data_IF_825719718376
#
_entry.id   IF_825719718376
#
_cell.length_a   1.000
_cell.length_b   1.000
_cell.length_c   1.000
_cell.angle_alpha   90.00
_cell.angle_beta   90.00
_cell.angle_gamma   90.00
#
_symmetry.space_group_name_H-M   'P 1'
#
loop_
_entity.id
_entity.type
_entity.pdbx_description
1 polymer ?
#
# COMPACT_ATOMS: atom_id res chain seq x y z
N UNK A 1 -3.28 -3.70 47.52
CA UNK A 1 -1.95 -2.84 47.34
C UNK A 1 -1.34 -2.54 45.67
N UNK A 2 -1.56 -0.82 45.47
CA UNK A 2 -1.02 -0.60 44.38
C UNK A 2 0.00 -1.27 44.09
N UNK A 3 0.98 -1.93 43.23
CA UNK A 3 1.83 -2.62 42.55
C UNK A 3 3.08 -1.56 42.56
N UNK A 4 3.85 -1.23 42.98
CA UNK A 4 5.13 -0.63 43.25
C UNK A 4 5.22 0.12 41.54
N UNK A 5 5.13 1.49 40.89
CA UNK A 5 5.81 0.85 39.56
C UNK A 5 7.47 0.97 39.20
N UNK A 6 7.54 0.12 38.37
CA UNK A 6 9.16 -0.03 37.91
C UNK A 6 10.25 1.09 37.80
N UNK A 7 11.08 1.07 37.63
CA UNK A 7 11.90 2.58 37.18
C UNK A 7 11.73 2.74 35.58
N UNK A 8 11.55 3.83 35.68
CA UNK A 8 11.65 4.32 34.47
C UNK A 8 12.52 4.38 33.46
N UNK A 9 14.24 4.02 33.77
CA UNK A 9 14.90 3.45 32.64
C UNK A 9 14.96 1.93 32.83
N UNK A 10 14.26 1.41 33.75
CA UNK A 10 13.83 -0.41 33.13
C UNK A 10 13.13 -0.61 32.40
N UNK A 11 11.88 0.45 32.78
CA UNK A 11 10.88 -0.28 31.74
C UNK A 11 11.86 0.44 30.41
N UNK A 12 11.98 1.31 29.68
CA UNK A 12 12.28 1.79 28.75
C UNK A 12 13.42 0.54 28.07
N UNK A 13 14.51 -0.14 28.66
CA UNK A 13 14.97 -0.94 28.61
C UNK A 13 14.77 -2.16 28.57
N UNK A 14 13.47 -2.61 28.93
CA UNK A 14 12.96 -4.40 28.80
C UNK A 14 12.29 -3.42 27.31
N UNK A 15 11.40 -2.36 26.99
CA UNK A 15 10.57 -2.15 26.11
C UNK A 15 11.50 -2.21 24.92
N UNK A 16 13.10 -1.46 24.54
CA UNK A 16 13.85 -2.01 23.88
C UNK A 16 14.62 -3.24 23.66
N UNK A 17 14.67 -4.35 24.51
CA UNK A 17 14.81 -5.29 24.44
C UNK A 17 14.11 -6.55 24.06
N UNK A 18 12.62 -5.86 24.17
CA UNK A 18 11.47 -6.69 23.34
C UNK A 18 10.85 -6.32 22.47
N UNK A 19 11.24 -5.23 21.86
CA UNK A 19 10.95 -4.71 20.42
C UNK A 19 9.41 -4.83 20.13
N UNK A 20 8.55 -4.53 21.16
CA UNK A 20 7.41 -4.39 20.80
C UNK A 20 6.55 -5.86 20.87
N UNK A 21 7.37 -7.61 21.05
CA UNK A 21 7.13 -8.18 21.08
C UNK A 21 7.25 -9.30 22.20
N UNK A 22 5.98 -9.67 22.26
CA UNK A 22 6.82 -11.03 23.35
C UNK A 22 7.30 -12.17 23.43
N UNK A 23 8.41 -12.04 24.61
CA UNK A 23 10.04 -12.76 24.73
C UNK A 23 9.70 -14.02 24.57
N UNK A 24 8.54 -14.93 24.51
CA UNK A 24 8.50 -16.58 24.25
C UNK A 24 8.31 -16.66 23.18
N UNK A 25 9.92 -17.35 23.02
CA UNK A 25 10.52 -17.84 21.50
C UNK A 25 9.21 -18.47 20.47
N UNK A 26 8.29 -19.00 21.13
CA UNK A 26 7.09 -19.44 20.07
C UNK A 26 5.31 -18.77 19.91
N UNK A 27 5.74 -17.84 20.31
CA UNK A 27 4.98 -16.76 20.88
C UNK A 27 5.36 -15.66 19.75
N UNK A 28 5.78 -14.61 19.98
CA UNK A 28 6.54 -13.66 18.81
C UNK A 28 4.88 -12.26 18.62
N UNK A 29 4.31 -12.62 19.30
CA UNK A 29 2.97 -11.75 19.41
C UNK A 29 3.03 -10.09 19.98
N UNK A 30 2.78 -9.26 19.02
CA UNK A 30 2.58 -7.90 19.36
C UNK A 30 1.98 -7.83 20.53
N UNK A 31 2.41 -7.16 21.11
CA UNK A 31 2.45 -6.55 23.06
C UNK A 31 1.55 -4.99 22.77
N UNK A 32 0.99 -4.60 21.42
CA UNK A 32 -0.48 -4.18 21.18
C UNK A 32 -1.24 -4.43 20.18
N UNK A 33 -2.39 -3.50 20.95
CA UNK A 33 -3.37 -3.59 19.90
C UNK A 33 -3.56 -1.97 19.59
N UNK A 34 -4.27 -1.57 18.03
CA UNK A 34 -4.76 -0.66 17.81
C UNK A 34 -6.05 -0.26 17.29
N UNK A 35 -6.88 -0.09 18.18
CA UNK A 35 -8.60 -0.49 17.58
C UNK A 35 -8.78 1.36 17.09
N UNK A 36 -8.91 1.85 15.95
CA UNK A 36 -9.02 3.25 16.14
C UNK A 36 -7.91 4.03 15.77
N UNK A 37 -8.71 5.39 16.82
CA UNK A 37 -7.61 6.11 17.47
C UNK A 37 -6.86 5.54 19.16
N UNK A 38 -7.18 4.68 19.39
CA UNK A 38 -6.76 3.82 20.62
C UNK A 38 -5.64 2.82 20.39
N UNK A 39 -4.89 2.56 21.62
CA UNK A 39 -3.84 2.06 21.70
C UNK A 39 -3.68 1.60 22.93
N UNK A 40 -4.18 0.06 22.81
CA UNK A 40 -4.54 -1.31 24.11
C UNK A 40 -2.82 -2.04 24.24
N UNK A 41 -2.64 -1.74 25.14
CA UNK A 41 -1.33 -2.35 25.97
C UNK A 41 -1.80 -4.13 26.34
N UNK A 42 -1.33 -4.66 26.12
CA UNK A 42 -1.34 -6.09 25.94
C UNK A 42 -0.63 -7.18 26.29
N UNK A 43 0.53 -6.36 27.10
CA UNK A 43 1.46 -6.96 27.95
C UNK A 43 1.49 -7.22 29.67
N UNK A 44 2.11 -7.64 29.56
CA UNK A 44 2.87 -8.13 31.19
C UNK A 44 4.11 -8.26 31.48
N UNK A 45 4.93 -7.38 32.60
CA UNK A 45 6.54 -7.34 32.66
C UNK A 45 6.09 -8.69 34.17
N UNK A 46 6.77 -9.62 33.33
CA UNK A 46 7.37 -10.94 34.50
C UNK A 46 8.07 -10.89 35.21
N UNK A 47 8.29 -11.11 36.65
CA UNK A 47 9.42 -11.13 37.29
C UNK A 47 9.71 -12.98 36.98
N UNK A 48 10.75 -12.83 36.66
CA UNK A 48 12.01 -13.95 36.38
C UNK A 48 11.98 -14.85 37.66
N UNK A 49 12.34 -14.02 38.92
CA UNK A 49 12.17 -15.00 39.78
C UNK A 49 11.35 -13.51 41.19
N UNK A 50 10.44 -14.53 41.69
CA UNK A 50 8.94 -13.99 42.23
C UNK A 50 9.47 -12.79 43.67
N UNK A 51 8.49 -12.42 43.91
CA UNK A 51 8.67 -11.37 44.78
C UNK A 51 7.94 -12.14 46.07
N UNK A 52 8.91 -12.02 47.34
CA UNK A 52 8.22 -12.80 48.82
C UNK A 52 8.87 -14.16 48.36
N UNK A 53 8.37 -14.87 49.98
CA UNK A 53 9.06 -16.35 50.05
C UNK A 53 7.91 -17.05 49.55
N UNK A 54 7.05 -17.11 48.93
CA UNK A 54 5.86 -17.87 48.19
C UNK A 54 5.66 -17.45 46.58
N UNK A 55 6.51 -16.78 46.69
CA UNK A 55 6.41 -16.01 44.88
C UNK A 55 7.15 -17.03 43.55
N UNK A 56 6.72 -17.19 42.42
CA UNK A 56 6.99 -17.83 41.52
C UNK A 56 8.49 -18.12 41.63
N UNK A 57 9.25 -19.28 42.03
CA UNK A 57 10.88 -19.45 42.00
C UNK A 57 11.70 -18.78 43.04
N UNK A 58 10.76 -18.38 43.98
CA UNK A 58 11.39 -17.90 44.97
C UNK A 58 12.61 -18.28 46.05
N UNK A 59 12.77 -19.74 45.75
CA UNK A 59 13.37 -20.25 46.22
C UNK A 59 14.92 -20.53 45.69
N UNK A 60 14.81 -20.47 44.28
CA UNK A 60 16.16 -19.83 43.27
C UNK A 60 17.33 -19.44 44.17
N UNK A 61 18.28 -20.07 44.10
CA UNK A 61 19.56 -19.61 44.48
C UNK A 61 20.04 -18.09 44.66
N UNK A 62 19.51 -17.46 43.34
CA UNK A 62 19.88 -16.15 42.91
C UNK A 62 18.95 -15.62 43.54
N UNK A 63 18.07 -15.50 44.61
CA UNK A 63 16.84 -14.86 44.95
C UNK A 63 17.32 -13.94 45.85
N UNK A 64 18.37 -13.61 46.36
CA UNK A 64 18.83 -13.07 47.18
C UNK A 64 19.96 -12.28 46.74
N UNK A 65 20.51 -12.31 45.18
CA UNK A 65 20.83 -11.37 44.92
C UNK A 65 20.81 -11.04 43.89
N UNK A 66 19.37 -11.46 43.15
CA UNK A 66 18.94 -10.58 41.84
C UNK A 66 18.73 -8.98 42.30
N UNK A 67 18.71 -8.04 41.66
CA UNK A 67 17.63 -6.94 42.05
C UNK A 67 16.21 -7.12 41.59
N UNK A 68 15.83 -7.28 42.29
CA UNK A 68 13.85 -7.99 42.35
C UNK A 68 13.27 -7.08 41.02
N UNK A 69 13.11 -5.66 40.99
CA UNK A 69 12.77 -4.68 39.71
C UNK A 69 14.03 -4.48 38.71
N UNK A 70 14.56 -5.13 38.67
CA UNK A 70 16.05 -4.82 37.73
C UNK A 70 15.95 -5.09 36.66
N UNK A 71 16.83 -4.92 35.62
CA UNK A 71 16.39 -5.17 34.42
C UNK A 71 16.95 -6.81 34.23
N UNK A 72 18.09 -7.80 34.61
CA UNK A 72 17.90 -9.08 34.58
C UNK A 72 17.05 -10.27 35.38
N UNK A 73 15.97 -9.34 36.29
CA UNK A 73 14.95 -9.97 36.77
C UNK A 73 13.70 -10.39 35.89
N UNK A 74 13.72 -8.98 34.98
CA UNK A 74 12.20 -8.55 34.27
C UNK A 74 12.35 -9.35 32.93
N UNK A 75 10.72 -9.47 32.33
CA UNK A 75 10.67 -10.06 30.86
C UNK A 75 8.86 -9.98 30.52
N UNK A 76 9.46 -9.27 28.96
CA UNK A 76 8.08 -9.06 28.45
C UNK A 76 7.14 -9.96 27.82
N UNK A 77 5.97 -10.30 28.43
CA UNK A 77 5.14 -11.34 27.78
C UNK A 77 3.97 -10.84 27.65
N UNK A 78 3.37 -11.58 26.70
CA UNK A 78 1.82 -11.00 26.51
C UNK A 78 0.91 -11.56 27.58
N UNK A 79 0.10 -11.09 27.76
CA UNK A 79 -0.93 -11.08 28.80
C UNK A 79 -1.03 -13.06 29.11
N UNK A 80 -1.11 -13.58 27.36
CA UNK A 80 -1.17 -15.11 27.34
C UNK A 80 -0.20 -16.20 28.12
N UNK A 81 1.06 -15.69 27.82
CA UNK A 81 2.27 -16.09 28.31
C UNK A 81 3.15 -15.99 29.82
N UNK A 82 2.40 -14.63 29.86
CA UNK A 82 2.54 -14.36 31.17
C UNK A 82 1.58 -15.08 32.40
N UNK A 83 0.71 -15.14 32.17
CA UNK A 83 -0.34 -16.44 32.84
C UNK A 83 0.09 -17.66 33.03
N UNK A 84 0.45 -18.33 31.87
CA UNK A 84 1.17 -19.41 31.47
C UNK A 84 2.01 -19.83 32.65
N UNK A 85 3.18 -18.81 31.99
CA UNK A 85 4.40 -18.92 32.68
C UNK A 85 4.07 -18.72 34.35
N UNK A 86 3.06 -18.20 34.86
CA UNK A 86 3.10 -17.74 36.14
C UNK A 86 2.44 -19.32 36.90
N UNK A 87 1.45 -19.67 36.49
CA UNK A 87 0.71 -20.94 36.72
C UNK A 87 1.76 -22.32 37.15
N UNK A 88 2.62 -22.44 35.91
CA UNK A 88 3.44 -23.50 35.62
C UNK A 88 5.14 -23.31 35.77
N UNK A 89 5.11 -22.37 37.20
CA UNK A 89 6.60 -22.63 37.64
C UNK A 89 7.89 -23.50 37.20
N UNK A 90 7.11 -24.83 37.54
CA UNK A 90 8.03 -25.78 37.27
C UNK A 90 8.64 -26.40 36.11
N UNK A 91 7.83 -25.95 34.88
CA UNK A 91 7.99 -26.21 33.58
C UNK A 91 9.22 -24.58 32.92
N UNK A 92 8.92 -23.62 33.78
CA UNK A 92 9.82 -22.55 33.51
C UNK A 92 10.38 -22.16 34.48
N UNK A 93 11.84 -22.55 34.46
CA UNK A 93 12.79 -22.58 35.69
C UNK A 93 13.43 -21.23 35.10
N UNK A 94 14.32 -20.62 35.84
CA UNK A 94 14.85 -18.83 36.09
C UNK A 94 15.64 -19.64 34.71
N UNK A 95 16.59 -20.35 34.58
CA UNK A 95 17.51 -20.64 33.17
C UNK A 95 16.74 -20.40 31.97
N UNK A 96 15.54 -21.25 31.99
CA UNK A 96 14.30 -21.21 30.84
C UNK A 96 14.89 -19.70 30.12
N UNK A 97 13.92 -18.77 31.35
CA UNK A 97 13.05 -17.43 31.30
C UNK A 97 14.46 -16.50 30.94
N UNK A 98 15.51 -16.72 31.55
CA UNK A 98 16.72 -15.89 31.11
C UNK A 98 17.22 -16.72 29.96
N UNK A 99 17.20 -17.36 29.38
CA UNK A 99 17.51 -18.07 28.04
C UNK A 99 16.18 -17.28 26.83
N UNK A 100 15.43 -17.64 27.26
CA UNK A 100 14.12 -16.61 26.71
C UNK A 100 14.54 -14.68 26.20
N UNK A 101 14.36 -14.51 27.26
CA UNK A 101 15.35 -12.93 27.49
C UNK A 101 16.67 -12.87 26.54
N UNK A 102 17.21 -13.48 26.89
CA UNK A 102 18.87 -13.12 26.16
C UNK A 102 18.14 -13.19 24.52
N UNK A 103 18.02 -14.53 23.86
CA UNK A 103 17.71 -14.71 22.79
C UNK A 103 17.19 -14.20 21.87
N UNK A 104 16.10 -13.28 22.48
CA UNK A 104 15.21 -12.51 22.10
C UNK A 104 15.98 -11.33 22.27
N UNK A 105 16.73 -11.25 22.94
CA UNK A 105 16.80 -9.31 23.09
C UNK A 105 18.36 -9.12 22.24
N UNK A 106 18.95 -10.31 21.93
CA UNK A 106 19.68 -10.81 21.14
C UNK A 106 19.63 -10.66 19.48
N UNK A 107 18.29 -10.56 19.12
CA UNK A 107 17.64 -10.91 18.06
C UNK A 107 17.16 -9.83 17.73
N UNK A 108 16.76 -9.17 18.76
CA UNK A 108 16.08 -8.01 18.22
C UNK A 108 17.32 -6.90 18.09
N UNK A 109 18.48 -6.75 18.71
CA UNK A 109 20.00 -6.30 18.93
C UNK A 109 20.57 -6.58 17.22
N UNK A 110 20.52 -7.89 16.58
CA UNK A 110 20.89 -8.38 15.71
C UNK A 110 20.37 -7.50 14.27
N UNK A 111 18.88 -7.34 14.15
CA UNK A 111 18.08 -6.55 13.33
C UNK A 111 18.83 -4.88 13.18
N UNK A 112 19.40 -4.39 14.03
CA UNK A 112 20.66 -3.41 13.90
C UNK A 112 21.66 -3.77 13.69
N UNK A 113 22.49 -4.95 13.59
CA UNK A 113 24.07 -5.15 13.03
C UNK A 113 24.08 -5.35 12.41
N UNK A 114 24.77 -4.43 11.25
CA UNK A 114 25.25 -4.79 10.16
C UNK A 114 26.70 -5.95 9.73
N UNK A 115 26.19 -7.23 9.53
CA UNK A 115 27.18 -8.13 9.41
C UNK A 115 28.52 -7.29 8.59
N UNK A 116 29.90 -7.50 8.69
CA UNK A 116 31.12 -7.47 8.31
C UNK A 116 32.08 -8.43 7.91
N UNK A 117 32.53 -8.34 7.13
CA UNK A 117 32.81 -9.47 6.23
C UNK A 117 34.40 -8.61 5.28
N UNK A 118 35.28 -10.18 5.70
CA UNK A 118 36.64 -9.67 4.75
C UNK A 118 36.91 -10.74 3.88
N UNK A 119 35.63 -11.82 3.60
CA UNK A 119 35.52 -12.52 2.26
C UNK A 119 34.57 -11.98 1.62
N UNK A 120 34.94 -11.44 0.11
CA UNK A 120 33.91 -11.24 -0.99
C UNK A 120 32.78 -12.16 -1.43
N UNK A 121 33.34 -13.17 -1.24
CA UNK A 121 32.22 -14.49 -1.62
C UNK A 121 31.43 -14.37 -0.63
N UNK A 122 32.13 -14.37 0.34
CA UNK A 122 30.93 -14.41 1.59
C UNK A 122 29.72 -13.01 1.53
N UNK A 123 30.36 -11.99 1.15
CA UNK A 123 29.29 -10.91 1.15
C UNK A 123 28.47 -11.09 -0.12
N UNK A 124 29.14 -11.28 -1.27
CA UNK A 124 28.46 -11.77 -1.97
C UNK A 124 27.00 -12.40 -2.28
N UNK A 125 27.57 -13.54 -1.48
CA UNK A 125 26.18 -14.72 -1.23
C UNK A 125 24.94 -13.90 -0.04
N UNK A 126 25.87 -13.12 0.57
CA UNK A 126 24.72 -12.40 1.31
C UNK A 126 23.84 -11.50 0.89
N UNK A 127 24.44 -10.79 -0.25
CA UNK A 127 23.69 -9.92 -1.48
C UNK A 127 22.84 -10.61 -2.26
N UNK A 128 23.41 -11.52 -2.74
CA UNK A 128 22.53 -12.49 -3.42
C UNK A 128 21.39 -13.22 -3.06
N UNK A 129 21.18 -13.93 -1.74
CA UNK A 129 20.03 -14.55 -0.92
C UNK A 129 19.26 -13.27 -0.73
N UNK A 130 19.42 -12.14 -0.89
CA UNK A 130 18.67 -10.89 -0.61
C UNK A 130 17.87 -10.63 -2.06
N UNK A 131 18.60 -10.60 -2.83
CA UNK A 131 18.29 -10.44 -4.40
C UNK A 131 17.51 -11.15 -4.93
N UNK A 132 17.56 -13.03 -4.43
CA UNK A 132 16.60 -13.77 -5.32
C UNK A 132 15.67 -13.95 -4.20
N UNK A 133 15.53 -13.65 -2.96
CA UNK A 133 14.03 -13.47 -2.12
C UNK A 133 13.57 -12.40 -2.94
N UNK A 134 13.64 -11.12 -3.13
CA UNK A 134 13.48 -9.86 -3.62
C UNK A 134 13.06 -9.91 -5.17
N UNK A 135 13.63 -11.26 -5.82
CA UNK A 135 12.98 -11.64 -7.16
C UNK A 135 12.23 -12.53 -7.02
N UNK A 136 11.84 -13.81 -6.07
CA UNK A 136 10.77 -14.43 -5.86
C UNK A 136 9.62 -13.77 -5.30
N UNK A 137 9.55 -13.02 -4.28
CA UNK A 137 8.55 -12.03 -4.21
C UNK A 137 8.04 -11.36 -5.43
N UNK A 138 9.17 -10.35 -6.37
CA UNK A 138 8.29 -9.94 -7.58
C UNK A 138 8.00 -10.87 -8.64
N UNK A 139 8.26 -11.74 -8.41
CA UNK A 139 7.43 -13.11 -9.78
C UNK A 139 6.20 -13.45 -9.29
N UNK A 140 6.07 -14.00 -7.91
CA UNK A 140 4.82 -14.89 -7.28
C UNK A 140 3.62 -13.35 -6.56
N UNK A 141 4.45 -12.35 -6.74
CA UNK A 141 3.55 -11.24 -5.94
C UNK A 141 3.60 -9.86 -6.72
N UNK A 142 4.69 -10.05 -7.82
CA UNK A 142 4.46 -8.59 -8.75
C UNK A 142 3.19 -8.18 -9.12
N UNK A 143 3.28 -7.41 -10.08
CA UNK A 143 2.02 -6.64 -10.39
C UNK A 143 1.45 -7.43 -12.20
N UNK A 144 2.43 -8.59 -12.50
CA UNK A 144 2.14 -9.35 -13.38
C UNK A 144 2.22 -10.19 -12.85
N UNK A 145 2.21 -11.10 -11.57
CA UNK A 145 2.20 -12.31 -10.79
C UNK A 145 0.96 -13.02 -11.34
N UNK A 146 0.78 -14.33 -11.77
CA UNK A 146 -0.58 -15.28 -12.09
C UNK A 146 -1.41 -14.80 -10.76
N UNK A 147 -1.26 -15.09 -9.73
CA UNK A 147 -1.95 -14.32 -8.74
C UNK A 147 -2.89 -13.21 -9.30
N UNK A 148 -2.42 -12.13 -10.16
CA UNK A 148 -2.67 -10.65 -10.22
C UNK A 148 -3.20 -10.84 -12.01
N UNK A 149 -3.06 -11.74 -12.84
CA UNK A 149 -3.34 -11.49 -14.16
C UNK A 149 -4.64 -12.68 -14.08
N UNK A 150 -4.36 -13.95 -13.35
CA UNK A 150 -4.75 -14.74 -13.58
C UNK A 150 -5.92 -15.23 -12.11
N UNK A 151 -5.68 -14.85 -11.46
CA UNK A 151 -6.45 -14.38 -9.76
C UNK A 151 -7.74 -14.09 -9.71
N UNK A 152 -8.54 -14.77 -9.17
CA UNK A 152 -10.21 -14.27 -9.17
C UNK A 152 -10.20 -13.25 -8.02
N UNK A 153 -9.62 -12.91 -6.86
CA UNK A 153 -9.08 -12.18 -6.08
C UNK A 153 -8.91 -10.76 -5.41
N UNK A 154 -9.69 -9.98 -5.15
CA UNK A 154 -8.25 -8.20 -5.28
C UNK A 154 -7.67 -8.25 -4.44
N UNK A 155 -7.33 -8.98 -3.63
CA UNK A 155 -6.31 -9.35 -2.73
C UNK A 155 -5.06 -9.24 -3.21
N UNK A 156 -4.45 -9.60 -4.34
CA UNK A 156 -3.10 -9.69 -5.02
C UNK A 156 -2.26 -8.25 -4.82
N UNK A 157 -3.00 -7.23 -5.00
CA UNK A 157 -2.19 -6.31 -5.16
C UNK A 157 -1.83 -5.47 -3.90
N UNK A 158 -3.13 -5.83 -2.74
CA UNK A 158 -2.66 -5.81 -1.31
C UNK A 158 -1.97 -6.26 -0.76
N UNK A 159 -1.41 -7.58 -1.09
CA UNK A 159 -0.35 -8.54 -0.77
C UNK A 159 0.86 -8.02 -1.72
N UNK A 160 0.95 -7.68 -2.74
CA UNK A 160 2.09 -6.94 -3.41
C UNK A 160 2.94 -6.14 -2.87
N UNK A 161 1.50 -4.85 -2.48
CA UNK A 161 1.77 -3.71 -1.19
C UNK A 161 2.46 -3.75 -0.10
N UNK A 162 2.05 -4.98 0.44
CA UNK A 162 2.56 -5.02 1.83
C UNK A 162 4.20 -6.01 1.56
N UNK A 163 4.06 -6.99 0.76
CA UNK A 163 5.61 -7.48 0.14
C UNK A 163 6.55 -6.60 0.22
N UNK A 164 6.50 -5.69 -0.79
CA UNK A 164 6.97 -4.24 -0.64
C UNK A 164 7.42 -3.71 0.44
N UNK A 165 6.28 -3.13 1.05
CA UNK A 165 6.88 -2.44 2.68
C UNK A 165 7.56 -3.29 3.35
N UNK A 166 7.20 -4.74 3.98
CA UNK A 166 7.68 -5.43 5.02
C UNK A 166 8.88 -6.29 4.56
N UNK A 167 9.35 -6.43 3.30
CA UNK A 167 10.36 -7.42 2.62
C UNK A 167 10.94 -6.98 1.84
N UNK A 168 10.51 -6.07 0.07
CA UNK A 168 11.96 -5.46 -0.28
C UNK A 168 12.23 -4.68 -0.36
N UNK A 169 11.62 -3.64 0.13
CA UNK A 169 12.04 -2.27 0.95
C UNK A 169 13.43 -2.61 1.75
N UNK A 170 13.26 -3.39 3.25
CA UNK A 170 13.91 -3.69 3.98
C UNK A 170 15.51 -4.50 3.58
N UNK A 171 15.10 -5.26 2.38
CA UNK A 171 16.21 -6.05 1.82
C UNK A 171 17.25 -4.96 0.54
N UNK A 172 15.59 -4.20 0.05
CA UNK A 172 17.09 -3.55 -0.88
C UNK A 172 17.89 -2.48 -0.10
N UNK A 173 17.74 -1.62 1.73
CA UNK A 173 18.22 -1.28 1.87
C UNK A 173 19.39 -1.90 2.56
N UNK A 174 18.98 -3.39 3.33
CA UNK A 174 20.32 -4.17 4.04
C UNK A 174 21.15 -4.75 2.58
N UNK A 175 20.58 -4.49 1.19
CA UNK A 175 22.11 -5.11 0.39
C UNK A 175 22.81 -4.02 0.25
N UNK A 176 22.20 -2.37 -0.20
CA UNK A 176 22.77 -1.13 0.10
C UNK A 176 23.68 -1.33 1.68
N UNK A 177 23.27 -1.31 2.54
CA UNK A 177 24.23 -1.01 3.93
C UNK A 177 25.49 -2.05 4.48
N UNK A 178 24.99 -3.48 3.50
CA UNK A 178 25.84 -4.38 3.69
C UNK A 178 27.19 -4.06 2.96
N UNK A 179 27.19 -3.36 1.47
CA UNK A 179 28.35 -2.97 0.72
C UNK A 179 29.04 -2.06 1.56
N UNK A 180 28.27 -0.94 1.48
CA UNK A 180 28.20 0.42 2.31
C UNK A 180 29.12 0.06 3.99
N UNK A 181 28.40 -0.86 4.75
CA UNK A 181 29.35 -1.51 5.72
C UNK A 181 30.88 -1.74 5.71
N UNK A 182 31.13 -2.77 4.18
CA UNK A 182 32.04 -3.30 4.15
C UNK A 182 32.91 -2.81 3.02
N UNK A 183 32.84 -1.72 2.88
CA UNK A 183 33.35 -1.23 1.24
C UNK A 183 34.96 -1.11 2.21
N UNK A 184 35.04 -0.65 2.94
CA UNK A 184 37.02 -0.50 3.87
C UNK A 184 37.58 -1.88 3.78
N UNK A 185 36.56 -3.07 4.27
CA UNK A 185 37.46 -4.24 4.10
C UNK A 185 38.04 -4.75 2.83
N UNK A 186 38.08 -3.82 1.75
CA UNK A 186 38.13 -4.76 0.43
C UNK A 186 39.50 -3.45 -0.50
N UNK A 187 40.17 -3.61 -1.68
CA UNK A 187 41.04 -2.61 -1.93
C UNK A 187 40.31 -1.76 -2.96
N UNK A 188 40.75 -0.21 -3.13
CA UNK A 188 40.55 0.44 -3.54
C UNK A 188 41.14 0.40 -4.60
N UNK A 189 40.33 0.82 -6.09
CA UNK A 189 38.53 0.87 -6.32
C UNK A 189 38.17 -0.64 -6.00
N UNK A 190 37.04 -0.48 -5.23
CA UNK A 190 36.27 -1.49 -5.21
C UNK A 190 35.58 -1.85 -6.36
N UNK A 191 35.45 -2.68 -7.57
CA UNK A 191 34.48 -2.94 -8.17
C UNK A 191 32.75 -3.40 -7.82
N UNK A 192 32.76 -4.37 -6.69
CA UNK A 192 31.03 -4.27 -6.47
C UNK A 192 30.68 -3.11 -6.09
N UNK A 193 31.10 -2.21 -5.13
CA UNK A 193 30.88 -0.73 -4.63
C UNK A 193 30.59 -0.09 -6.07
N UNK A 194 31.08 -0.01 -7.03
CA UNK A 194 31.12 1.27 -8.26
C UNK A 194 29.55 -0.01 -9.18
N UNK A 195 29.66 -1.13 -8.70
CA UNK A 195 28.16 -1.65 -9.62
C UNK A 195 27.48 -1.78 -8.86
N UNK A 196 27.36 -1.40 -7.24
CA UNK A 196 25.89 -1.15 -6.84
C UNK A 196 25.18 0.04 -6.70
N UNK A 197 26.32 1.11 -7.00
CA UNK A 197 25.75 2.31 -6.95
C UNK A 197 24.36 2.81 -8.24
N UNK A 198 24.33 1.85 -8.93
CA UNK A 198 23.26 1.60 -10.08
C UNK A 198 22.16 1.66 -9.34
N UNK A 199 22.53 0.13 -8.71
CA UNK A 199 21.64 -0.48 -7.59
C UNK A 199 20.67 0.43 -6.50
N UNK A 200 21.90 1.23 -5.65
CA UNK A 200 21.65 2.47 -5.10
C UNK A 200 20.14 3.18 -5.27
N UNK A 201 20.25 4.11 -6.64
CA UNK A 201 19.78 4.64 -6.99
C UNK A 201 18.09 4.13 -7.16
N UNK A 202 18.39 2.99 -7.53
CA UNK A 202 16.98 2.21 -7.96
C UNK A 202 16.51 1.98 -6.89
N UNK A 203 17.25 1.65 -5.30
CA UNK A 203 16.65 1.14 -4.10
C UNK A 203 15.79 2.58 -3.52
N UNK A 204 16.62 3.75 -4.09
CA UNK A 204 16.12 5.07 -2.99
C UNK A 204 14.75 5.44 -4.25
N UNK A 205 14.90 4.90 -5.38
CA UNK A 205 13.47 5.60 -6.01
C UNK A 205 12.51 4.27 -5.66
N UNK A 206 12.45 3.22 -5.77
CA UNK A 206 11.99 2.43 -5.22
C UNK A 206 10.89 2.72 -3.61
N UNK A 207 12.28 3.05 -2.74
CA UNK A 207 11.57 3.20 -1.39
C UNK A 207 10.57 4.38 -1.99
N UNK A 208 10.98 5.61 -2.42
CA UNK A 208 10.23 6.70 -2.78
C UNK A 208 8.70 6.66 -3.58
N UNK A 209 8.80 5.45 -4.15
CA UNK A 209 7.69 5.14 -4.77
C UNK A 209 6.39 4.53 -3.96
N UNK A 210 7.25 3.78 -2.95
CA UNK A 210 6.49 2.85 -2.12
C UNK A 210 5.81 3.54 -1.34
N UNK A 211 6.73 4.52 -0.55
CA UNK A 211 6.04 5.30 0.56
C UNK A 211 5.78 7.10 0.56
N UNK A 212 6.01 7.63 -0.71
CA UNK A 212 5.47 8.88 -0.98
C UNK A 212 3.97 8.72 -1.98
N UNK A 213 3.64 9.27 -1.93
CA UNK A 213 2.34 10.12 -2.42
C UNK A 213 2.00 10.09 -3.63
N UNK A 214 3.96 10.52 -4.08
CA UNK A 214 4.09 11.38 -5.26
C UNK A 214 5.00 10.28 -6.52
N UNK A 215 4.46 10.10 -7.64
CA UNK A 215 4.86 9.01 -8.21
C UNK A 215 5.40 9.78 -9.45
N UNK A 216 6.75 9.36 -9.60
CA UNK A 216 7.82 10.05 -10.10
C UNK A 216 8.15 8.81 -11.67
N UNK A 217 8.26 9.15 -12.90
CA UNK A 217 7.82 8.48 -14.24
C UNK A 217 10.00 7.85 -13.84
N UNK A 218 10.75 8.91 -13.83
CA UNK A 218 12.17 8.84 -13.96
C UNK A 218 12.50 8.29 -13.01
N UNK A 219 12.01 7.39 -12.48
CA UNK A 219 12.63 6.82 -11.60
C UNK A 219 13.46 5.29 -12.28
N UNK A 220 14.69 4.81 -11.74
CA UNK A 220 15.63 3.85 -11.95
C UNK A 220 14.70 2.47 -11.71
N UNK A 221 14.95 1.88 -13.02
CA UNK A 221 14.21 0.11 -12.33
C UNK A 221 15.45 -0.84 -11.92
N UNK A 222 15.03 -2.06 -11.78
CA UNK A 222 15.41 -2.96 -10.90
C UNK A 222 16.81 -2.60 -12.17
N UNK A 223 17.86 -2.79 -11.65
CA UNK A 223 19.40 -2.32 -12.47
C UNK A 223 20.00 -4.24 -12.96
N UNK A 224 19.51 -4.75 -13.60
CA UNK A 224 19.89 -6.67 -14.13
C UNK A 224 21.33 -6.71 -14.14
N UNK A 225 22.10 -5.48 -14.15
CA UNK A 225 23.73 -5.36 -14.38
C UNK A 225 23.99 -5.77 -13.11
N UNK A 226 23.64 -5.68 -12.29
CA UNK A 226 23.76 -5.47 -10.58
C UNK A 226 23.85 -7.25 -10.31
N UNK A 227 22.59 -7.33 -10.80
CA UNK A 227 22.27 -8.68 -10.24
C UNK A 227 23.33 -9.65 -11.09
N UNK A 228 23.34 -10.06 -12.31
CA UNK A 228 23.97 -10.11 -13.10
C UNK A 228 26.03 -10.59 -12.81
N UNK A 229 26.13 -9.05 -12.14
CA UNK A 229 27.17 -9.42 -11.86
C UNK A 229 27.15 -9.98 -10.78
N UNK A 230 26.74 -9.89 -9.82
CA UNK A 230 26.64 -10.96 -7.99
C UNK A 230 26.94 -12.05 -8.43
N UNK A 231 25.68 -12.61 -9.09
CA UNK A 231 25.49 -14.41 -9.86
C UNK A 231 27.08 -14.57 -10.48
N UNK A 232 27.29 -13.55 -11.28
CA UNK A 232 28.43 -13.70 -11.94
C UNK A 232 30.17 -14.24 -11.30
N UNK A 233 30.00 -13.73 -10.49
CA UNK A 233 31.19 -13.81 -9.38
C UNK A 233 30.56 -14.41 -8.29
N UNK A 234 30.04 -14.71 -8.04
CA UNK A 234 29.38 -16.03 -7.17
C UNK A 234 29.58 -17.53 -8.37
N UNK A 235 30.19 -17.56 -9.68
CA UNK A 235 30.16 -18.54 -10.23
C UNK A 235 29.01 -19.47 -10.57
N UNK A 236 27.81 -18.53 -10.64
CA UNK A 236 26.65 -19.28 -10.99
C UNK A 236 26.54 -18.91 -12.53
N UNK A 237 25.92 -20.09 -12.89
CA UNK A 237 25.37 -19.96 -14.37
C UNK A 237 23.73 -18.90 -14.40
N UNK A 238 24.57 -17.75 -15.43
CA UNK A 238 23.38 -16.72 -15.68
C UNK A 238 23.54 -16.32 -17.25
N UNK A 239 22.23 -16.62 -18.06
CA UNK A 239 22.32 -15.93 -19.46
C UNK A 239 23.07 -14.58 -19.41
N UNK A 240 23.29 -14.33 -20.80
CA UNK A 240 23.80 -12.97 -21.10
C UNK A 240 23.01 -12.09 -20.94
N UNK A 241 22.73 -10.42 -20.52
CA UNK A 241 22.37 -9.41 -19.98
C UNK A 241 21.14 -9.35 -21.98
N UNK A 242 21.72 -9.17 -22.68
CA UNK A 242 20.48 -9.59 -23.75
C UNK A 242 19.74 -10.32 -23.56
N UNK A 243 20.12 -11.62 -23.68
CA UNK A 243 18.87 -12.72 -23.72
C UNK A 243 18.14 -12.40 -22.43
N UNK A 244 18.74 -11.92 -21.84
CA UNK A 244 17.93 -11.56 -19.91
C UNK A 244 16.50 -10.08 -20.60
N UNK A 245 16.82 -9.59 -21.20
CA UNK A 245 16.25 -8.16 -22.13
C UNK A 245 15.01 -8.74 -22.88
N UNK A 246 15.75 -9.69 -23.89
CA UNK A 246 14.88 -10.25 -24.77
C UNK A 246 13.82 -10.98 -24.60
N UNK A 247 13.97 -11.83 -23.55
CA UNK A 247 13.12 -12.63 -22.56
C UNK A 247 12.08 -11.98 -21.43
N UNK A 248 12.45 -10.80 -21.21
CA UNK A 248 11.80 -9.94 -20.39
C UNK A 248 11.01 -9.49 -21.03
N UNK A 249 11.00 -8.71 -22.12
CA UNK A 249 10.23 -8.00 -23.38
C UNK A 249 9.21 -9.04 -23.61
N UNK A 250 8.98 -10.35 -23.98
CA UNK A 250 8.44 -11.64 -24.47
C UNK A 250 7.78 -11.42 -23.53
N UNK A 251 8.08 -11.81 -22.08
CA UNK A 251 7.30 -12.10 -21.12
C UNK A 251 6.35 -11.19 -20.41
N UNK A 252 6.78 -9.72 -20.76
CA UNK A 252 5.99 -8.48 -20.03
C UNK A 252 4.53 -8.47 -21.82
N UNK A 253 5.11 -8.82 -22.61
CA UNK A 253 4.44 -8.73 -23.68
C UNK A 253 3.23 -9.63 -23.28
N UNK A 254 3.62 -10.78 -23.33
CA UNK A 254 2.62 -12.07 -22.81
C UNK A 254 1.58 -11.88 -21.79
N UNK A 255 2.32 -11.23 -21.07
CA UNK A 255 1.44 -11.33 -19.67
C UNK A 255 0.40 -9.80 -20.11
N UNK A 256 0.76 -8.88 -20.93
CA UNK A 256 -0.12 -7.83 -21.09
C UNK A 256 -1.28 -8.32 -22.09
N UNK A 257 -0.45 -8.94 -23.27
CA UNK A 257 -1.73 -9.80 -23.93
C UNK A 257 -2.54 -10.48 -23.46
N UNK A 258 -1.78 -11.36 -22.80
CA UNK A 258 -3.07 -12.21 -21.56
C UNK A 258 -4.09 -12.13 -20.56
N UNK A 259 -3.48 -10.76 -20.38
CA UNK A 259 -4.22 -9.85 -19.60
C UNK A 259 -5.37 -8.81 -20.20
N UNK A 260 -5.50 -8.35 -21.44
CA UNK A 260 -6.52 -7.64 -21.93
C UNK A 260 -7.33 -8.51 -22.89
N UNK A 261 -6.81 -9.98 -22.99
CA UNK A 261 -7.83 -10.98 -23.84
C UNK A 261 -8.65 -11.22 -22.61
N UNK A 262 -8.17 -11.43 -22.04
CA UNK A 262 -8.80 -11.87 -20.76
C UNK A 262 -10.29 -11.26 -20.31
N UNK A 263 -10.21 -9.99 -20.59
CA UNK A 263 -11.41 -8.98 -20.17
C UNK A 263 -12.05 -8.47 -21.38
N UNK A 264 -10.94 -8.16 -22.32
CA UNK A 264 -12.09 -7.75 -23.68
C UNK A 264 -12.23 -8.70 -24.60
N UNK A 265 -11.68 -10.05 -25.11
CA UNK A 265 -12.18 -11.09 -25.97
C UNK A 265 -14.01 -11.56 -25.73
N UNK A 266 -14.93 -11.41 -24.48
CA UNK A 266 -15.60 -11.86 -24.42
C UNK A 266 -16.53 -10.58 -23.91
N UNK A 267 -16.01 -9.52 -23.69
CA UNK A 267 -16.48 -8.69 -23.50
C UNK A 267 -17.96 -8.01 -24.16
N UNK A 268 -19.35 -7.87 -23.89
CA UNK A 268 -20.36 -8.09 -24.89
C UNK A 268 -20.90 -6.75 -25.68
N UNK A 269 -19.67 -5.65 -25.37
CA UNK A 269 -19.76 -4.60 -26.14
C UNK A 269 -18.72 -4.37 -27.61
N UNK A 270 -17.95 -5.34 -27.55
CA UNK A 270 -16.76 -5.50 -28.84
C UNK A 270 -17.37 -6.79 -29.91
N UNK A 271 -17.46 -6.63 -30.41
CA UNK A 271 -17.72 -7.19 -31.78
C UNK A 271 -16.46 -8.11 -32.57
N UNK A 272 -15.40 -7.35 -32.44
CA UNK A 272 -13.83 -7.72 -32.53
C UNK A 272 -13.15 -6.91 -32.45
N UNK A 273 -11.67 -8.01 -31.99
CA UNK A 273 -10.28 -7.32 -31.93
C UNK A 273 -9.58 -7.24 -32.38
N UNK A 274 -8.62 -6.02 -33.09
CA UNK A 274 -7.57 -6.64 -33.96
C UNK A 274 -6.80 -6.16 -33.75
N UNK A 275 -5.00 -6.99 -33.22
CA UNK A 275 -3.72 -6.22 -32.80
C UNK A 275 -3.21 -5.83 -34.48
N UNK A 276 -2.67 -4.87 -34.37
CA UNK A 276 -1.92 -3.78 -35.28
C UNK A 276 -0.96 -4.00 -35.27
N UNK A 277 -0.21 -3.86 -33.97
CA UNK A 277 1.34 -3.64 -34.20
C UNK A 277 1.42 -4.45 -32.02
N UNK A 278 2.75 -4.14 -31.90
CA UNK A 278 2.97 -4.74 -30.25
C UNK A 278 2.43 -3.64 -29.22
N UNK A 279 1.91 -2.44 -29.71
CA UNK A 279 1.31 -1.28 -28.86
C UNK A 279 -0.18 -0.89 -28.59
N UNK A 280 -0.58 -1.01 -30.05
CA UNK A 280 -1.96 -0.86 -30.88
C UNK A 280 -2.64 -1.58 -31.07
N UNK A 281 -4.17 -1.51 -30.80
CA UNK A 281 -5.15 -2.98 -31.26
C UNK A 281 -6.19 -1.66 -31.46
N UNK A 282 -7.21 -2.12 -32.88
CA UNK A 282 -8.32 -2.29 -33.13
C UNK A 282 -9.43 -2.86 -32.36
N UNK A 283 -10.90 -1.93 -31.66
CA UNK A 283 -11.22 -2.60 -31.04
C UNK A 283 -12.56 -1.82 -31.85
N UNK A 284 -13.64 -3.16 -32.31
CA UNK A 284 -14.61 -2.66 -33.24
C UNK A 284 -15.71 -3.27 -32.10
N UNK A 285 -16.81 -1.73 -32.03
CA UNK A 285 -17.83 -1.78 -31.06
C UNK A 285 -19.18 -2.54 -31.87
N UNK A 286 -19.91 -2.96 -30.87
CA UNK A 286 -21.32 -3.56 -31.43
C UNK A 286 -22.27 -2.30 -32.09
N UNK A 287 -22.12 -1.13 -31.46
CA UNK A 287 -22.50 0.33 -31.81
C UNK A 287 -22.30 1.02 -33.19
N UNK A 288 -21.12 -0.20 -33.79
CA UNK A 288 -21.04 0.82 -35.02
C UNK A 288 -19.22 1.94 -35.19
N UNK A 289 -19.22 2.09 -33.75
CA UNK A 289 -17.52 2.87 -33.40
C UNK A 289 -16.29 1.87 -33.78
N UNK A 290 -15.60 2.44 -34.02
CA UNK A 290 -14.15 1.64 -33.87
C UNK A 290 -13.30 2.58 -33.30
N UNK A 291 -12.19 1.97 -32.23
CA UNK A 291 -11.62 2.24 -31.03
C UNK A 291 -10.11 2.05 -31.75
N UNK A 292 -9.58 2.69 -32.16
CA UNK A 292 -7.52 2.74 -32.73
C UNK A 292 -7.35 3.07 -30.61
N UNK A 293 -6.69 1.85 -30.35
CA UNK A 293 -6.21 1.31 -28.56
C UNK A 293 -5.12 1.18 -28.61
N UNK A 294 -4.41 2.30 -28.00
CA UNK A 294 -3.05 2.39 -27.57
C UNK A 294 -2.93 1.76 -26.11
N UNK A 295 -2.06 0.28 -25.82
CA UNK A 295 -1.79 0.04 -24.46
C UNK A 295 -0.34 -0.01 -24.21
N UNK A 296 -0.03 0.48 -23.18
CA UNK A 296 0.64 1.07 -22.27
C UNK A 296 1.41 0.17 -20.97
N UNK A 297 2.27 -0.08 -20.88
CA UNK A 297 3.02 -0.76 -19.84
C UNK A 297 3.68 0.07 -19.33
N UNK A 298 2.92 1.38 -18.68
CA UNK A 298 3.88 2.10 -17.33
C UNK A 298 3.17 2.27 -16.19
N UNK A 299 3.70 1.90 -15.07
CA UNK A 299 3.33 2.32 -14.27
C UNK A 299 2.85 3.60 -13.64
N UNK A 300 2.97 4.72 -14.27
CA UNK A 300 2.25 5.61 -14.19
C UNK A 300 2.81 6.67 -15.69
N UNK A 301 1.52 7.04 -15.36
CA UNK A 301 1.13 7.71 -17.02
C UNK A 301 0.91 9.52 -16.58
N UNK A 302 1.94 9.90 -17.90
CA UNK A 302 1.86 11.56 -17.52
C UNK A 302 1.79 11.98 -18.86
N UNK A 303 1.66 13.19 -19.18
CA UNK A 303 1.75 14.02 -20.00
C UNK A 303 2.87 14.09 -21.07
N UNK A 304 3.98 13.87 -20.62
CA UNK A 304 4.84 13.14 -21.14
C UNK A 304 5.25 12.13 -21.93
N UNK A 305 4.09 10.92 -21.18
CA UNK A 305 3.74 9.82 -21.49
C UNK A 305 3.10 9.64 -22.75
N UNK A 306 1.56 11.01 -22.57
CA UNK A 306 1.12 11.01 -23.38
C UNK A 306 1.69 11.44 -24.92
N UNK A 307 2.40 12.22 -24.81
CA UNK A 307 3.05 12.93 -25.72
C UNK A 307 4.45 11.78 -26.86
N UNK A 308 4.84 10.97 -25.85
CA UNK A 308 5.49 9.52 -26.84
C UNK A 308 4.54 8.89 -27.30
N UNK A 309 3.01 8.91 -26.64
CA UNK A 309 2.19 7.84 -27.34
C UNK A 309 1.86 8.91 -28.51
N UNK A 310 1.71 9.80 -29.01
CA UNK A 310 0.97 10.90 -30.15
C UNK A 310 2.34 10.92 -30.88
N UNK A 311 3.83 10.57 -30.64
CA UNK A 311 4.52 10.58 -31.73
C UNK A 311 4.63 9.42 -32.15
N UNK A 312 4.16 8.32 -31.55
CA UNK A 312 4.52 6.84 -32.08
C UNK A 312 2.80 6.81 -32.99
N UNK A 313 1.55 7.21 -32.50
CA UNK A 313 0.33 6.94 -33.36
C UNK A 313 -0.51 8.34 -32.74
N UNK A 314 -0.45 9.11 -33.46
CA UNK A 314 -1.17 10.74 -33.61
C UNK A 314 -2.93 10.40 -33.69
N UNK A 315 -3.08 8.97 -34.18
CA UNK A 315 -4.42 8.79 -34.56
C UNK A 315 -5.12 7.59 -33.54
N UNK A 316 -4.36 7.78 -32.17
CA UNK A 316 -5.21 7.11 -31.26
C UNK A 316 -6.74 7.67 -30.34
N UNK A 317 -6.96 6.82 -30.57
CA UNK A 317 -8.52 7.44 -30.05
C UNK A 317 -8.64 6.83 -28.59
N UNK A 318 -8.18 5.73 -27.90
CA UNK A 318 -7.77 5.42 -26.62
C UNK A 318 -6.50 5.11 -25.78
N UNK A 319 -6.06 4.92 -24.50
CA UNK A 319 -4.76 4.98 -23.95
C UNK A 319 -5.60 4.06 -22.92
N UNK A 320 -5.12 2.97 -23.15
CA UNK A 320 -5.40 1.82 -21.95
C UNK A 320 -3.65 1.55 -20.95
N UNK A 321 -3.66 2.14 -20.01
CA UNK A 321 -2.72 1.77 -18.73
C UNK A 321 -3.09 -0.05 -18.45
N UNK A 322 -1.94 -0.98 -18.84
CA UNK A 322 -1.98 -1.89 -18.88
C UNK A 322 -1.67 -2.54 -17.67
N UNK A 323 -0.57 -1.44 -16.95
CA UNK A 323 -0.42 -2.30 -15.68
C UNK A 323 -1.25 -2.34 -14.43
N UNK A 324 -1.66 -3.43 -13.49
CA UNK A 324 -2.82 -3.63 -12.72
C UNK A 324 -3.11 -2.70 -11.61
N UNK A 325 -1.40 -2.42 -11.05
CA UNK A 325 -0.92 -1.52 -9.81
C UNK A 325 -0.31 0.01 -10.42
N UNK A 326 -0.93 0.31 -12.22
CA UNK A 326 -0.42 1.25 -12.28
C UNK A 326 -1.45 2.78 -12.25
N UNK A 327 -1.20 3.60 -12.74
CA UNK A 327 -1.61 4.87 -12.53
C UNK A 327 -1.81 6.29 -13.51
N UNK A 328 -2.57 6.88 -13.39
CA UNK A 328 -2.30 8.27 -13.94
C UNK A 328 -2.69 9.35 -13.51
N UNK A 329 -1.97 10.43 -13.81
CA UNK A 329 -1.93 11.63 -13.37
C UNK A 329 -3.57 12.36 -14.12
N UNK A 330 -3.71 13.12 -13.15
CA UNK A 330 -4.96 14.25 -13.59
C UNK A 330 -5.15 15.02 -14.86
N UNK A 331 -3.86 15.71 -14.81
CA UNK A 331 -3.36 16.60 -16.05
C UNK A 331 -3.11 15.38 -17.32
N UNK A 332 -2.70 14.40 -17.44
CA UNK A 332 -2.80 13.56 -18.67
C UNK A 332 -3.82 13.34 -18.76
N UNK A 333 -5.08 12.78 -18.28
CA UNK A 333 -6.41 12.81 -18.12
C UNK A 333 -7.12 13.96 -18.67
N UNK A 334 -6.96 15.30 -18.06
CA UNK A 334 -7.46 16.42 -18.21
C UNK A 334 -7.45 16.70 -19.96
N UNK A 335 -5.75 16.55 -20.35
CA UNK A 335 -5.52 16.77 -21.44
C UNK A 335 -5.80 15.63 -22.68
N UNK A 336 -5.78 14.61 -22.57
CA UNK A 336 -6.62 13.75 -23.22
C UNK A 336 -7.63 14.03 -23.84
N UNK A 337 -8.74 14.48 -22.36
CA UNK A 337 -10.41 14.76 -22.83
C UNK A 337 -10.60 15.78 -23.45
N UNK A 338 -9.58 17.02 -23.76
CA UNK A 338 -8.99 18.47 -24.54
C UNK A 338 -8.83 17.98 -25.66
N UNK A 339 -8.33 16.55 -26.02
CA UNK A 339 -8.08 16.13 -27.33
C UNK A 339 -9.19 14.69 -27.89
N UNK A 340 -10.13 14.54 -27.36
CA UNK A 340 -10.95 13.88 -27.54
C UNK A 340 -10.63 12.46 -27.35
N UNK A 341 -9.45 12.18 -26.71
CA UNK A 341 -8.34 10.66 -26.40
C UNK A 341 -8.70 10.35 -25.16
N UNK A 342 -9.76 8.98 -25.24
CA UNK A 342 -9.80 8.05 -24.12
C UNK A 342 -8.62 7.87 -23.33
N UNK A 343 -8.37 8.31 -22.00
CA UNK A 343 -7.23 7.67 -20.66
C UNK A 343 -7.67 6.72 -20.12
N UNK A 344 -7.64 5.60 -20.10
CA UNK A 344 -8.11 4.90 -19.17
C UNK A 344 -7.41 3.52 -18.04
N UNK A 345 -7.42 3.22 -17.24
CA UNK A 345 -7.06 1.89 -16.52
C UNK A 345 -7.96 1.13 -17.15
N UNK A 346 -7.54 -0.35 -17.57
CA UNK A 346 -8.41 -1.14 -18.00
C UNK A 346 -9.93 -1.88 -17.80
N UNK A 347 -9.98 -1.92 -16.43
CA UNK A 347 -11.50 -1.76 -15.92
C UNK A 347 -12.29 -0.73 -16.35
N UNK A 348 -11.66 0.56 -16.11
CA UNK A 348 -12.37 1.96 -16.47
C UNK A 348 -12.80 1.49 -17.61
N UNK A 349 -12.02 1.42 -18.74
CA UNK A 349 -12.11 1.07 -20.60
C UNK A 349 -13.08 0.51 -20.63
N UNK A 350 -13.17 -0.77 -20.03
CA UNK A 350 -14.04 -1.74 -20.46
C UNK A 350 -15.77 -1.32 -19.62
N UNK A 351 -15.89 -0.15 -18.96
CA UNK A 351 -16.84 0.49 -18.46
C UNK A 351 -17.32 1.59 -19.87
N UNK A 352 -16.28 2.12 -19.74
CA UNK A 352 -16.47 3.61 -20.97
C UNK A 352 -16.51 2.84 -21.76
N UNK A 353 -16.14 2.07 -22.77
CA UNK A 353 -16.72 1.98 -24.31
C UNK A 353 -18.06 1.07 -24.00
N UNK A 354 -19.07 1.81 -23.69
CA UNK A 354 -20.52 1.60 -23.45
C UNK A 354 -20.69 2.67 -23.40
N UNK A 355 -20.35 3.55 -23.49
CA UNK A 355 -20.77 5.39 -23.21
C UNK A 355 -19.86 5.81 -25.02
N UNK A 356 -20.77 7.08 -25.28
CA UNK A 356 -20.08 7.99 -26.17
C UNK A 356 -19.65 9.46 -25.62
N UNK A 357 -19.08 9.69 -26.50
CA UNK A 357 -18.59 11.48 -25.92
C UNK A 357 -18.26 11.58 -24.55
N UNK A 358 -18.30 12.81 -23.79
CA UNK A 358 -17.96 12.89 -22.63
C UNK A 358 -18.20 11.95 -21.80
N UNK A 359 -19.48 10.87 -21.34
CA UNK A 359 -19.32 10.25 -20.83
C UNK A 359 -18.51 8.71 -21.12
N UNK A 360 -17.75 8.88 -22.20
CA UNK A 360 -17.30 7.75 -22.63
C UNK A 360 -15.61 8.92 -21.93
N UNK A 361 -15.15 9.87 -23.13
CA UNK A 361 -14.05 10.60 -22.15
C UNK A 361 -13.55 10.56 -20.56
N UNK A 362 -14.55 10.75 -19.78
CA UNK A 362 -14.54 11.03 -18.55
C UNK A 362 -15.32 10.09 -17.71
N UNK A 363 -14.80 9.17 -18.02
CA UNK A 363 -15.90 7.66 -17.48
C UNK A 363 -15.38 7.97 -15.88
N UNK A 364 -16.40 7.43 -15.17
CA UNK A 364 -16.43 7.24 -13.37
C UNK A 364 -16.67 5.80 -13.20
N UNK A 365 -15.70 4.61 -12.60
CA UNK A 365 -16.51 3.47 -12.21
C UNK A 365 -16.81 3.66 -10.89
N UNK A 366 -17.95 2.88 -10.81
CA UNK A 366 -19.17 2.40 -9.56
C UNK A 366 -18.28 2.78 -8.28
N UNK A 367 -17.20 1.99 -8.35
CA UNK A 367 -16.39 1.53 -7.05
C UNK A 367 -15.93 3.10 -6.67
N UNK A 368 -15.62 3.99 -7.21
CA UNK A 368 -14.82 5.66 -7.02
C UNK A 368 -16.02 6.38 -6.74
N UNK A 369 -17.58 5.87 -7.62
CA UNK A 369 -18.86 6.51 -6.83
C UNK A 369 -19.17 6.21 -5.74
N UNK A 370 -18.89 5.25 -5.01
CA UNK A 370 -19.15 4.78 -3.94
C UNK A 370 -18.58 5.07 -2.67
N UNK A 371 -16.96 5.26 -2.86
CA UNK A 371 -15.99 5.57 -2.35
C UNK A 371 -16.04 7.30 -1.89
N UNK A 372 -16.74 7.48 -3.04
CA UNK A 372 -16.72 9.65 -2.78
C UNK A 372 -18.08 9.89 -2.12
N UNK A 373 -19.29 8.81 -2.35
CA UNK A 373 -20.54 8.58 -1.33
C UNK A 373 -20.33 8.42 0.36
N UNK A 374 -19.41 7.34 0.51
CA UNK A 374 -18.71 6.62 1.87
C UNK A 374 -18.06 7.91 2.66
N UNK A 375 -16.68 8.62 1.42
CA UNK A 375 -15.99 9.96 1.92
C UNK A 375 -17.15 11.31 2.62
N UNK A 376 -18.00 11.50 1.93
CA UNK A 376 -18.99 12.48 2.20
C UNK A 376 -20.02 12.45 3.49
N UNK A 377 -20.37 11.31 3.31
CA UNK A 377 -21.60 10.78 4.33
C UNK A 377 -20.58 10.52 5.61
N UNK A 378 -19.46 9.80 5.74
CA UNK A 378 -18.41 10.14 6.92
C UNK A 378 -18.12 11.57 7.39
N UNK A 379 -17.56 12.12 6.64
CA UNK A 379 -17.67 13.75 6.80
C UNK A 379 -18.76 14.58 7.56
N UNK A 380 -19.88 14.33 6.58
CA UNK A 380 -20.99 15.14 7.61
C UNK A 380 -21.19 14.31 8.31
N UNK A 381 -21.70 12.90 8.87
CA UNK A 381 -22.00 12.62 10.38
C UNK A 381 -21.15 12.99 11.64
N UNK A 382 -19.50 13.12 11.17
CA UNK A 382 -18.36 13.99 12.09
C UNK A 382 -19.37 15.03 12.39
N UNK A 383 -19.70 15.93 11.65
CA UNK A 383 -20.89 17.67 12.02
C UNK A 383 -22.00 17.46 12.64
N UNK A 384 -22.62 16.21 13.21
CA UNK A 384 -23.40 15.71 13.65
C UNK A 384 -24.65 16.43 13.42
N UNK A 385 -25.36 16.61 12.44
CA UNK A 385 -26.33 17.06 11.86
C UNK A 385 -27.73 16.96 12.84
N UNK A 386 -28.23 17.65 12.76
CA UNK A 386 -29.73 18.11 13.53
C UNK A 386 -30.67 16.69 13.12
N UNK A 387 -31.35 16.17 14.11
CA UNK A 387 -32.31 15.14 13.44
C UNK A 387 -33.34 15.79 12.36
N UNK A 388 -33.56 14.64 11.31
CA UNK A 388 -34.41 15.39 10.53
C UNK A 388 -33.67 15.91 9.21
N UNK A 389 -32.12 16.19 9.80
CA UNK A 389 -31.51 16.92 8.12
C UNK A 389 -31.32 15.66 7.36
N UNK A 390 -31.29 15.54 5.85
CA UNK A 390 -30.53 14.45 5.03
C UNK A 390 -29.95 15.49 3.87
N UNK A 391 -28.79 14.79 3.43
CA UNK A 391 -27.73 15.25 2.28
C UNK A 391 -27.81 14.52 1.40
N UNK A 392 -27.56 15.22 0.40
CA UNK A 392 -27.68 14.25 -1.14
C UNK A 392 -26.66 15.38 -1.80
N UNK A 393 -25.59 14.56 -3.03
CA UNK A 393 -24.61 14.71 -3.59
C UNK A 393 -24.64 14.78 -5.15
N UNK A 394 -24.66 15.60 -6.00
CA UNK A 394 -25.05 15.15 -7.05
C UNK A 394 -24.04 15.86 -8.64
N UNK A 395 -24.50 15.92 -9.60
CA UNK A 395 -23.49 16.83 -10.40
C UNK A 395 -21.72 16.12 -10.80
N UNK A 396 -21.17 16.46 -11.18
CA UNK A 396 -20.02 15.82 -12.08
C UNK A 396 -19.36 15.39 -11.03
N UNK A 397 -19.28 15.41 -9.54
CA UNK A 397 -18.81 14.44 -8.55
C UNK A 397 -18.91 13.24 -8.55
N UNK A 398 -20.68 13.06 -9.01
CA UNK A 398 -21.07 11.57 -8.88
C UNK A 398 -20.49 10.52 -10.66
N UNK A 399 -20.29 11.13 -11.40
CA UNK A 399 -20.84 10.82 -12.46
C UNK A 399 -19.34 10.52 -13.55
N UNK A 400 -18.23 11.61 -13.20
CA UNK A 400 -17.05 12.33 -13.49
C UNK A 400 -15.69 11.73 -13.09
N UNK A 401 -14.94 11.10 -14.00
CA UNK A 401 -13.76 10.82 -13.36
C UNK A 401 -12.84 12.18 -12.55
N UNK A 402 -12.44 13.04 -13.66
CA UNK A 402 -12.35 14.53 -13.27
C UNK A 402 -13.54 15.30 -12.92
N UNK A 403 -13.82 16.19 -11.86
CA UNK A 403 -14.56 17.18 -11.79
C UNK A 403 -14.38 18.52 -10.95
N UNK A 404 -14.72 19.32 -11.26
CA UNK A 404 -14.69 21.19 -10.73
C UNK A 404 -14.92 20.95 -9.44
N UNK A 405 -16.50 20.50 -8.78
CA UNK A 405 -16.95 21.14 -7.71
C UNK A 405 -17.58 19.76 -7.45
N UNK A 406 -17.86 20.31 -5.79
CA UNK A 406 -18.93 18.91 -5.15
C UNK A 406 -20.17 19.70 -5.05
N UNK A 407 -20.79 19.49 -5.64
CA UNK A 407 -22.52 20.23 -5.67
C UNK A 407 -23.46 19.03 -4.58
N UNK A 408 -23.64 19.82 -3.60
CA UNK A 408 -24.52 19.07 -2.51
C UNK A 408 -26.02 19.47 -2.02
N UNK A 409 -26.83 19.27 -1.82
CA UNK A 409 -28.75 19.31 -0.99
C UNK A 409 -28.58 19.07 0.02
N UNK A 410 -28.74 20.32 1.20
CA UNK A 410 -28.94 20.07 2.43
C UNK A 410 -30.48 19.94 2.64
N UNK A 411 -31.57 18.82 2.98
CA UNK A 411 -33.09 18.76 2.90
C UNK A 411 -32.87 18.70 4.44
N UNK A 412 -34.19 19.58 4.70
CA UNK A 412 -34.34 19.64 6.22
C UNK A 412 -36.35 19.43 6.19
N UNK A 413 -36.32 18.53 7.09
CA UNK A 413 -38.23 18.17 7.08
C UNK A 413 -38.63 19.38 7.99
N UNK A 414 -38.00 19.93 8.88
CA UNK A 414 -39.18 20.94 9.87
C UNK A 414 -38.76 22.05 10.27
N UNK A 415 -39.01 23.15 10.54
CA UNK A 415 -38.54 24.19 11.53
C UNK A 415 -37.48 23.92 12.41
N UNK A 416 -37.62 22.86 13.32
CA UNK A 416 -36.41 22.34 13.83
C UNK A 416 -35.49 21.67 13.75
N UNK A 417 -35.81 21.46 12.55
CA UNK A 417 -34.50 20.66 11.67
C UNK A 417 -33.29 21.63 10.64
N UNK A 418 -34.52 22.82 10.53
CA UNK A 418 -33.52 24.07 9.94
C UNK A 418 -32.94 24.52 11.03
N UNK A 419 -32.98 24.49 12.28
CA UNK A 419 -31.60 25.47 13.05
C UNK A 419 -30.36 24.65 12.71
N UNK A 420 -29.49 25.74 12.65
CA UNK A 420 -28.33 25.26 12.60
C UNK A 420 -27.84 24.46 11.25
N UNK A 421 -28.75 24.84 10.25
CA UNK A 421 -28.22 24.64 8.82
C UNK A 421 -27.25 25.42 8.27
N UNK A 422 -27.25 26.91 8.46
CA UNK A 422 -26.25 27.55 8.33
C UNK A 422 -24.92 27.27 8.92
N UNK A 423 -24.59 26.78 10.04
CA UNK A 423 -23.80 26.25 10.47
C UNK A 423 -22.79 24.82 9.94
N UNK A 424 -23.83 24.16 9.69
CA UNK A 424 -23.46 22.49 9.34
C UNK A 424 -22.96 23.24 7.51
N UNK A 425 -23.39 24.34 6.60
CA UNK A 425 -23.14 24.56 5.63
C UNK A 425 -21.69 25.12 5.42
N UNK A 426 -22.03 25.93 6.65
CA UNK A 426 -20.10 26.39 6.39
C UNK A 426 -19.05 25.82 7.23
N UNK A 427 -19.35 24.76 8.09
CA UNK A 427 -18.60 23.67 8.38
C UNK A 427 -18.25 22.90 7.07
N UNK A 428 -19.14 22.03 6.70
CA UNK A 428 -18.91 21.76 5.52
C UNK A 428 -17.64 22.12 4.18
N UNK A 429 -18.21 23.50 4.02
CA UNK A 429 -17.35 24.61 3.23
C UNK A 429 -16.09 24.18 3.62
N UNK A 430 -16.27 24.60 4.67
CA UNK A 430 -14.62 24.57 5.75
C UNK A 430 -13.92 23.64 5.51
N UNK A 431 -14.53 21.69 6.07
CA UNK A 431 -13.87 20.70 5.41
C UNK A 431 -13.45 20.90 3.99
N UNK A 432 -14.44 20.98 3.23
CA UNK A 432 -13.85 20.82 1.64
C UNK A 432 -12.74 21.83 1.56
N UNK A 433 -12.79 23.04 1.64
CA UNK A 433 -11.81 24.03 0.99
C UNK A 433 -10.08 24.08 1.79
N UNK A 434 -10.40 23.33 3.15
CA UNK A 434 -9.24 22.66 3.76
C UNK A 434 -8.11 21.36 2.91
N UNK A 435 -9.25 20.51 2.21
CA UNK A 435 -8.96 19.58 1.15
C UNK A 435 -8.53 20.53 -0.17
N UNK A 436 -8.60 21.47 -0.60
CA UNK A 436 -8.68 22.62 -1.64
C UNK A 436 -9.74 22.02 -2.69
N UNK A 437 -10.78 21.76 -2.33
CA UNK A 437 -11.93 21.40 -2.61
C UNK A 437 -13.33 22.28 -2.68
N UNK A 438 -13.75 23.09 -4.00
CA UNK A 438 -14.99 23.74 -3.85
C UNK A 438 -16.18 23.06 -3.86
N UNK A 439 -16.84 23.68 -3.30
CA UNK A 439 -18.36 22.93 -2.57
C UNK A 439 -19.80 24.54 -3.62
N UNK A 440 -20.64 23.67 -4.25
CA UNK A 440 -21.65 24.18 -4.11
C UNK A 440 -23.29 23.89 -3.01
N UNK A 441 -24.21 24.44 -2.42
CA UNK A 441 -24.92 23.71 -1.51
C UNK A 441 -26.39 24.66 -2.37
N UNK A 442 -27.29 23.63 -2.05
CA UNK A 442 -28.25 23.88 -2.00
C UNK A 442 -29.17 23.82 -0.66
N UNK A 443 -29.84 24.55 -0.22
CA UNK A 443 -30.58 24.10 1.09
C UNK A 443 -32.37 24.34 1.19
N UNK A 444 -32.94 22.96 0.96
CA UNK A 444 -34.04 22.99 1.08
C UNK A 444 -34.79 22.25 1.90
N UNK A 445 -36.20 22.64 2.19
CA UNK A 445 -37.04 21.45 2.70
C UNK A 445 -37.37 20.30 1.94
N UNK A 446 -37.80 19.79 2.62
CA UNK A 446 -38.51 18.20 2.17
C UNK A 446 -39.67 18.19 0.89
N UNK A 447 -40.42 19.41 0.95
CA UNK A 447 -41.52 19.86 -0.32
C UNK A 447 -40.52 20.41 -1.07
N UNK A 448 -39.39 21.59 -0.82
CA UNK A 448 -38.86 21.88 -1.95
C UNK A 448 -37.96 20.73 -2.89
N UNK A 449 -37.53 20.36 -2.35
CA UNK A 449 -36.24 19.18 -2.66
C UNK A 449 -37.33 17.92 -3.78
N UNK A 450 -38.11 17.88 -3.30
CA UNK A 450 -39.34 16.85 -4.00
C UNK A 450 -39.76 17.76 -5.45
N UNK A 451 -39.83 19.25 -5.11
CA UNK A 451 -40.18 19.82 -6.10
C UNK A 451 -39.16 20.09 -7.44
N UNK A 452 -37.56 20.28 -6.92
CA UNK A 452 -36.38 20.36 -7.92
C UNK A 452 -36.16 18.98 -9.32
N UNK A 453 -35.87 19.95 -10.16
CA UNK A 453 -36.06 19.47 -11.32
C UNK A 453 -34.20 19.47 -11.73
N UNK A 454 -33.87 18.68 -12.42
CA UNK A 454 -32.32 18.38 -12.62
C UNK A 454 -32.59 18.02 -14.55
N UNK A 455 -31.96 18.60 -15.08
CA UNK A 455 -31.27 18.42 -16.74
C UNK A 455 -30.81 16.57 -16.29
N UNK A 456 -29.89 16.41 -15.30
CA UNK A 456 -29.53 14.94 -15.68
C UNK A 456 -29.55 14.55 -13.61
N UNK A 457 -30.16 14.06 -13.72
CA UNK A 457 -30.77 13.46 -12.04
C UNK A 457 -29.69 12.40 -11.65
N UNK A 458 -28.80 12.83 -10.63
CA UNK A 458 -27.87 11.58 -10.39
C UNK A 458 -27.95 11.75 -8.87
N UNK A 459 -29.23 12.33 -8.06
CA UNK A 459 -28.79 12.96 -7.00
C UNK A 459 -28.57 11.28 -6.12
N UNK A 460 -27.80 11.36 -4.94
CA UNK A 460 -27.53 10.49 -4.23
C UNK A 460 -27.81 10.78 -3.04
N UNK A 461 -28.03 10.48 -1.97
CA UNK A 461 -28.49 10.31 -0.48
C UNK A 461 -26.50 9.63 -0.03
N UNK A 462 -26.22 10.97 0.62
CA UNK A 462 -24.73 10.54 1.50
C UNK A 462 -25.08 10.63 2.60
N UNK A 463 -25.74 11.30 2.87
CA UNK A 463 -26.82 11.73 5.13
C UNK A 463 -28.15 11.69 5.01
N UNK A 464 -28.21 10.45 6.06
CA UNK A 464 -27.55 9.62 6.84
C UNK A 464 -27.34 8.59 5.99
N UNK A 465 -26.21 8.14 6.34
CA UNK A 465 -25.12 6.73 5.54
C UNK A 465 -26.48 5.53 6.07
N UNK A 466 -27.19 5.19 4.91
CA UNK A 466 -27.83 3.80 4.97
C UNK A 466 -26.71 2.46 5.45
N UNK A 467 -27.44 2.26 6.57
CA UNK A 467 -26.52 0.85 7.10
C UNK A 467 -26.37 -0.13 5.34
N UNK A 468 -24.87 -0.54 5.68
CA UNK A 468 -24.91 -1.38 4.47
C UNK A 468 -25.48 -2.64 4.88
N UNK A 469 -26.45 -3.00 3.78
CA UNK A 469 -26.84 -4.20 3.43
C UNK A 469 -25.94 -5.18 3.37
#
# INVERSE_FOLDING_TARGET
>A
MARKSLPVNVTRQLWAQCGGFCQNPDCNKLLFANISDNVVSLVNVAHIIGHGAYGPRSEHQLANAVEKDGIDNLIMLCLDCHKIVDELEARFPVEVMQQWKHDHSSRIRSLFQIPRFTDEQRLLRAVNDLLDENHLIFTECGPYSAAVVEGESGDALVMWRRRCLDTILPNNKMIVDLIEANKSNFAYPWEVYARMLMYKLHADAFQDNCLSGRKVNDYKQFPKEFDHFVKTKLGMPVPSLEVIKNQELEYRKGQIETYIKRFLNDHGAIARLQELNRATMVVDLNDGRSLRVFVTNTYYFTNHTLDRVLEIDPSVDAIICSCPAGEYVESAKAECIQQGIGLFMLGEFMGAIRLDGEAYLNFLVRADKEQRVRYLGRLIAELRPSPGVSVYAFGSYLRRKLYNDIDLIIVYRDAASKVGIGILEGEIIRKLQNEGVSADMIVASATEYAALRFDQDNRTKVFPVSPSR
#
